data_IF_004405763415
#
_entry.id   IF_004405763415
#
_cell.length_a   1.000
_cell.length_b   1.000
_cell.length_c   1.000
_cell.angle_alpha   90.00
_cell.angle_beta   90.00
_cell.angle_gamma   90.00
#
_symmetry.space_group_name_H-M   'P 1'
#
loop_
_entity.id
_entity.type
_entity.pdbx_description
1 polymer ?
#
# COMPACT_ATOMS: atom_id res chain seq x y z
N UNK A 1 57.12 -9.84 36.77
CA UNK A 1 56.50 -8.96 36.86
C UNK A 1 56.14 -8.01 36.00
N UNK A 2 55.34 -7.75 35.48
CA UNK A 2 54.26 -6.47 35.73
C UNK A 2 53.44 -7.02 34.49
N UNK A 3 52.13 -6.03 35.20
CA UNK A 3 51.14 -6.33 34.46
C UNK A 3 50.69 -5.16 34.01
N UNK A 4 49.78 -4.92 32.52
CA UNK A 4 49.09 -4.15 32.23
C UNK A 4 47.98 -4.84 31.23
N UNK A 5 46.68 -4.40 31.65
CA UNK A 5 45.57 -4.75 30.74
C UNK A 5 45.20 -3.95 29.82
N UNK A 6 44.27 -4.32 28.63
CA UNK A 6 43.76 -3.44 28.18
C UNK A 6 43.51 -3.68 26.73
N UNK A 7 42.65 -3.76 25.77
CA UNK A 7 41.24 -3.53 26.13
C UNK A 7 40.86 -3.03 24.70
N UNK A 8 40.04 -3.75 23.65
CA UNK A 8 40.08 -2.84 22.62
C UNK A 8 38.89 -3.91 21.83
N UNK A 9 37.74 -4.51 21.73
CA UNK A 9 36.56 -4.97 20.49
C UNK A 9 36.69 -3.88 19.48
N UNK A 10 36.60 -4.15 18.87
CA UNK A 10 36.04 -3.51 17.47
C UNK A 10 35.55 -4.33 16.60
N UNK A 11 34.38 -4.12 16.55
CA UNK A 11 33.71 -4.98 15.50
C UNK A 11 32.85 -3.90 14.48
N UNK A 12 33.47 -4.24 13.19
CA UNK A 12 33.33 -3.49 12.08
C UNK A 12 32.10 -4.17 11.33
N UNK A 13 30.98 -3.61 11.50
CA UNK A 13 29.67 -4.08 10.77
C UNK A 13 29.57 -2.90 10.26
N UNK A 14 30.08 -3.26 8.31
CA UNK A 14 29.43 -2.77 7.38
C UNK A 14 28.37 -2.48 6.64
N UNK A 15 27.57 -1.17 7.61
CA UNK A 15 26.01 -0.94 7.24
C UNK A 15 25.94 -0.74 5.93
N UNK A 16 25.97 -1.47 4.61
CA UNK A 16 25.58 -0.65 3.36
C UNK A 16 24.16 0.00 3.21
N UNK A 17 24.03 1.34 3.43
CA UNK A 17 22.67 1.93 3.58
C UNK A 17 22.40 1.61 1.70
N UNK A 18 21.78 0.85 1.43
CA UNK A 18 20.81 0.73 0.08
C UNK A 18 19.76 2.35 -0.82
N UNK A 19 20.73 3.19 -1.03
CA UNK A 19 19.85 4.03 -1.76
C UNK A 19 19.03 3.89 -2.83
N UNK A 20 17.83 3.94 -1.96
CA UNK A 20 16.53 3.23 -3.47
C UNK A 20 16.39 4.75 -4.04
N UNK A 21 16.93 4.46 -5.04
CA UNK A 21 16.54 5.25 -6.64
C UNK A 21 14.83 6.21 -6.21
N UNK A 22 15.16 7.76 -6.46
CA UNK A 22 14.08 8.22 -6.38
C UNK A 22 12.37 7.76 -7.09
N UNK A 23 12.81 7.31 -8.13
CA UNK A 23 12.17 6.43 -9.51
C UNK A 23 11.12 5.60 -8.29
N UNK A 24 11.80 4.78 -7.33
CA UNK A 24 11.29 3.30 -6.36
C UNK A 24 9.99 4.30 -5.72
N UNK A 25 10.59 5.05 -4.93
CA UNK A 25 9.63 6.20 -4.07
C UNK A 25 8.24 6.65 -5.15
N UNK A 26 8.13 6.89 -5.91
CA UNK A 26 7.22 7.76 -7.20
C UNK A 26 6.07 6.32 -7.22
N UNK A 27 6.86 5.03 -7.17
CA UNK A 27 6.57 4.10 -7.74
C UNK A 27 5.34 3.66 -6.32
N UNK A 28 5.75 3.88 -5.53
CA UNK A 28 5.53 3.18 -3.90
C UNK A 28 4.31 4.14 -3.30
N UNK A 29 3.91 5.05 -3.74
CA UNK A 29 2.69 6.24 -3.74
C UNK A 29 1.52 5.30 -4.56
N UNK A 30 1.66 4.55 -5.04
CA UNK A 30 0.31 3.62 -5.86
C UNK A 30 0.27 2.15 -4.95
N UNK A 31 1.04 1.85 -3.81
CA UNK A 31 0.69 0.75 -3.23
C UNK A 31 -0.74 0.82 -2.33
N UNK A 32 -1.91 0.17 -2.27
CA UNK A 32 -3.12 0.30 -1.94
C UNK A 32 -3.14 0.59 -0.67
N UNK A 33 -3.38 1.27 0.31
CA UNK A 33 -3.75 1.69 1.30
C UNK A 33 -4.66 1.00 2.74
N UNK A 34 -4.93 1.07 3.45
CA UNK A 34 -5.68 0.02 4.14
C UNK A 34 -7.22 0.28 3.92
N UNK A 35 -7.60 1.26 3.73
CA UNK A 35 -9.32 1.77 3.19
C UNK A 35 -9.18 0.79 1.71
N UNK A 36 -8.32 0.88 1.16
CA UNK A 36 -8.25 0.84 -0.40
C UNK A 36 -8.13 -0.92 -0.39
N UNK A 37 -7.21 -1.38 0.39
CA UNK A 37 -7.08 -2.81 0.55
C UNK A 37 -8.75 -3.55 1.43
N UNK A 38 -9.06 -3.09 1.88
CA UNK A 38 -10.27 -3.80 2.92
C UNK A 38 -11.55 -3.53 1.87
N UNK A 39 -11.60 -2.37 1.11
CA UNK A 39 -12.99 -2.24 -0.28
C UNK A 39 -12.68 -3.62 -1.36
N UNK A 40 -10.94 -3.72 -1.95
CA UNK A 40 -10.89 -4.93 -2.69
C UNK A 40 -11.08 -6.08 -2.66
N UNK A 41 -10.69 -6.42 -0.77
CA UNK A 41 -10.88 -7.49 0.04
C UNK A 41 -12.69 -8.29 -0.18
N UNK A 42 -13.27 -6.90 0.42
CA UNK A 42 -14.78 -7.30 0.66
C UNK A 42 -15.44 -7.33 -0.62
N UNK A 43 -15.12 -6.51 -1.55
CA UNK A 43 -15.82 -6.88 -2.95
C UNK A 43 -15.23 -7.76 -3.70
N UNK A 44 -13.99 -8.57 -3.41
CA UNK A 44 -14.02 -9.77 -4.25
C UNK A 44 -14.17 -11.02 -3.25
N UNK A 45 -14.56 -11.04 -1.94
CA UNK A 45 -15.07 -11.88 -1.24
C UNK A 45 -16.51 -11.93 -1.67
N UNK A 46 -17.25 -10.86 -1.26
CA UNK A 46 -18.92 -10.85 -1.77
C UNK A 46 -19.33 -11.25 -3.33
N UNK A 47 -18.63 -10.46 -3.93
CA UNK A 47 -19.09 -10.30 -5.60
C UNK A 47 -18.49 -11.61 -6.58
N UNK A 48 -17.37 -11.84 -5.61
CA UNK A 48 -16.34 -12.91 -6.58
C UNK A 48 -16.15 -12.18 -8.34
N UNK A 49 -15.57 -11.41 -8.52
CA UNK A 49 -15.60 -10.53 -9.66
C UNK A 49 -14.88 -10.88 -11.02
N UNK A 50 -15.62 -10.82 -11.90
CA UNK A 50 -14.48 -11.29 -13.10
C UNK A 50 -13.57 -10.25 -13.25
N UNK A 51 -14.11 -8.69 -13.06
CA UNK A 51 -13.09 -7.56 -12.97
C UNK A 51 -14.01 -6.79 -11.84
N UNK A 52 -12.40 -6.19 -11.52
CA UNK A 52 -12.38 -5.01 -10.31
C UNK A 52 -11.26 -4.07 -10.17
N UNK A 53 -11.94 -3.20 -10.37
CA UNK A 53 -10.77 -1.85 -10.68
C UNK A 53 -11.26 -1.21 -9.37
N UNK A 54 -10.34 -0.38 -8.17
CA UNK A 54 -10.43 0.32 -7.32
C UNK A 54 -9.50 1.24 -7.61
N UNK A 55 -9.69 2.39 -7.67
CA UNK A 55 -9.29 3.91 -7.47
C UNK A 55 -9.13 4.85 -6.47
N UNK A 56 -8.40 5.28 -5.46
CA UNK A 56 -8.57 6.22 -4.78
C UNK A 56 -8.40 7.27 -5.42
N UNK A 57 -9.47 8.47 -5.63
CA UNK A 57 -9.33 10.08 -6.15
C UNK A 57 -9.67 10.58 -5.37
N UNK A 58 -8.86 10.74 -3.80
CA UNK A 58 -9.00 11.68 -2.83
C UNK A 58 -7.84 12.69 -3.36
N UNK A 59 -6.96 12.47 -3.95
CA UNK A 59 -6.10 13.37 -4.29
C UNK A 59 -6.72 14.68 -5.46
N UNK A 60 -8.27 14.00 -5.80
CA UNK A 60 -8.87 15.11 -6.56
C UNK A 60 -9.71 16.18 -5.79
N UNK A 61 -9.66 16.16 -4.51
CA UNK A 61 -9.64 17.06 -3.31
C UNK A 61 -9.30 17.88 -2.41
N UNK A 62 -9.34 18.71 -1.87
CA UNK A 62 -8.80 19.78 -1.09
C UNK A 62 -8.12 18.81 0.32
N UNK A 63 -7.82 17.93 0.41
CA UNK A 63 -7.50 16.43 1.88
C UNK A 63 -5.88 16.55 1.76
N UNK A 64 -5.42 16.34 3.04
CA UNK A 64 -4.10 16.01 2.94
C UNK A 64 -3.22 14.55 2.22
N UNK A 65 -2.02 15.09 1.95
CA UNK A 65 -1.56 13.80 0.89
C UNK A 65 -1.88 11.93 1.70
N UNK A 66 -2.48 11.00 0.91
CA UNK A 66 -2.34 9.48 1.38
C UNK A 66 -4.01 9.55 2.14
N UNK A 67 -4.50 10.73 1.98
CA UNK A 67 -6.07 10.59 2.24
C UNK A 67 -6.56 9.37 1.69
N UNK A 68 -7.62 8.67 1.94
CA UNK A 68 -8.63 7.57 1.21
C UNK A 68 -9.89 7.44 1.84
N UNK A 69 -10.31 8.82 0.98
CA UNK A 69 -11.59 9.50 1.06
C UNK A 69 -12.93 8.84 0.27
N UNK A 70 -12.05 9.10 -1.22
CA UNK A 70 -12.75 9.01 -2.47
C UNK A 70 -12.50 8.03 -3.20
N UNK A 71 -13.67 7.19 -3.65
CA UNK A 71 -13.00 5.92 -4.53
C UNK A 71 -14.03 5.99 -5.46
N UNK A 72 -12.95 5.69 -6.68
CA UNK A 72 -14.24 5.02 -8.14
C UNK A 72 -13.53 3.54 -7.79
N UNK A 73 -15.17 2.55 -8.08
CA UNK A 73 -14.46 1.31 -7.93
C UNK A 73 -15.77 1.10 -9.33
N UNK A 74 -14.82 0.55 -9.92
CA UNK A 74 -15.83 -0.29 -11.28
C UNK A 74 -15.88 -1.92 -10.85
N UNK A 75 -16.52 -2.64 -10.82
CA UNK A 75 -17.35 -3.95 -10.57
C UNK A 75 -17.91 -4.54 -11.59
N UNK A 76 -17.42 -5.83 -12.09
CA UNK A 76 -18.52 -6.66 -13.00
C UNK A 76 -18.23 -7.88 -12.75
N UNK A 77 -19.54 -8.21 -12.62
CA UNK A 77 -19.96 -9.76 -11.30
C UNK A 77 -21.29 -10.20 -12.24
N UNK A 78 -21.30 -11.12 -12.54
CA UNK A 78 -22.77 -11.96 -12.40
C UNK A 78 -23.88 -11.62 -11.46
N UNK A 79 -23.56 -11.25 -10.63
CA UNK A 79 -24.58 -11.34 -9.27
C UNK A 79 -25.54 -9.71 -9.72
N UNK A 80 -24.89 -8.93 -10.36
CA UNK A 80 -25.87 -8.12 -10.94
C UNK A 80 -26.75 -8.05 -11.96
N UNK A 81 -26.52 -9.33 -12.37
CA UNK A 81 -27.92 -9.73 -13.46
C UNK A 81 -28.97 -9.39 -13.70
N UNK A 82 -29.96 -8.66 -13.80
CA UNK A 82 -31.40 -8.34 -13.38
C UNK A 82 -31.31 -7.92 -11.93
N UNK A 83 -30.40 -6.94 -11.53
CA UNK A 83 -30.51 -5.97 -10.70
C UNK A 83 -31.22 -4.97 -11.14
N UNK A 84 -31.45 -4.07 -10.12
CA UNK A 84 -31.72 -2.61 -10.30
C UNK A 84 -30.72 -1.82 -10.74
N UNK A 85 -30.58 -0.33 -11.13
CA UNK A 85 -29.58 0.32 -11.25
C UNK A 85 -29.37 0.43 -9.54
N UNK A 86 -30.26 0.84 -8.92
CA UNK A 86 -30.51 1.34 -7.06
C UNK A 86 -31.42 0.52 -6.66
N UNK A 87 -31.10 -0.06 -5.40
CA UNK A 87 -31.97 -1.10 -4.81
C UNK A 87 -32.68 -0.31 -3.83
#
# INVERSE_FOLDING_TARGET
MSLVRGGGWHVGQVLVRSMASSAARAAAEQQPGPVMAAIRQKLTERFQPTTLDVKNESYMHSVPRGSETHFKVTIVSDQFEGMKLIE
#
